data_IF_498626143284
#
_entry.id   IF_498626143284
#
_cell.length_a   1.000
_cell.length_b   1.000
_cell.length_c   1.000
_cell.angle_alpha   90.00
_cell.angle_beta   90.00
_cell.angle_gamma   90.00
#
_symmetry.space_group_name_H-M   'P 1'
#
loop_
_entity.id
_entity.type
_entity.pdbx_description
1 polymer ?
#
# COMPACT_ATOMS: atom_id res chain seq x y z
N UNK A 1 -6.62 5.81 -21.16
CA UNK A 1 -7.41 5.88 -20.90
C UNK A 1 -8.18 6.71 -19.65
N UNK A 2 -6.50 6.76 -18.84
CA UNK A 2 -6.86 7.15 -17.82
C UNK A 2 -6.70 9.01 -17.49
N UNK A 3 -6.18 9.46 -18.05
CA UNK A 3 -6.48 10.92 -18.64
C UNK A 3 -7.26 11.22 -19.10
N UNK A 4 -8.17 9.85 -19.73
CA UNK A 4 -9.35 10.49 -20.53
C UNK A 4 -11.04 10.44 -19.40
N UNK A 5 -10.26 9.55 -18.65
CA UNK A 5 -11.30 9.25 -17.71
C UNK A 5 -11.34 10.54 -16.67
N UNK A 6 -9.79 11.19 -15.98
CA UNK A 6 -9.93 12.22 -15.62
C UNK A 6 -10.49 13.82 -15.92
N UNK A 7 -10.37 13.98 -17.20
CA UNK A 7 -10.70 15.03 -18.32
C UNK A 7 -12.26 14.87 -17.77
N UNK A 8 -13.33 13.97 -18.41
CA UNK A 8 -14.15 13.40 -18.48
C UNK A 8 -15.02 12.49 -17.71
N UNK A 9 -15.02 12.26 -16.57
CA UNK A 9 -15.19 11.01 -15.84
C UNK A 9 -17.26 10.56 -16.17
N UNK A 10 -17.35 10.34 -17.51
CA UNK A 10 -18.18 9.45 -17.52
C UNK A 10 -18.18 8.24 -17.15
N UNK A 11 -19.66 7.37 -17.07
CA UNK A 11 -19.33 6.09 -16.84
C UNK A 11 -19.09 5.64 -17.81
N UNK A 12 -18.96 5.85 -18.82
CA UNK A 12 -18.59 4.71 -20.19
C UNK A 12 -17.12 4.75 -20.34
N UNK A 13 -15.88 5.49 -19.41
CA UNK A 13 -15.04 6.39 -19.72
C UNK A 13 -14.57 5.55 -18.15
N UNK A 14 -15.05 5.52 -17.46
CA UNK A 14 -14.89 4.83 -15.77
C UNK A 14 -14.79 3.05 -16.34
N UNK A 15 -15.67 2.78 -16.78
CA UNK A 15 -16.07 1.12 -17.49
C UNK A 15 -14.91 0.52 -18.41
N UNK A 16 -14.61 1.97 -19.54
CA UNK A 16 -13.50 1.38 -20.35
C UNK A 16 -11.78 1.35 -19.50
N UNK A 17 -11.59 2.07 -18.39
CA UNK A 17 -11.05 2.19 -17.40
C UNK A 17 -10.75 1.31 -16.64
N UNK A 18 -11.75 0.64 -16.22
CA UNK A 18 -11.81 -0.60 -15.16
C UNK A 18 -11.45 -2.26 -16.03
N UNK A 19 -12.06 -2.00 -17.28
CA UNK A 19 -11.57 -2.97 -18.33
C UNK A 19 -10.16 -3.10 -19.14
N UNK A 20 -9.62 -1.96 -18.90
CA UNK A 20 -8.30 -1.90 -19.00
C UNK A 20 -7.37 -2.55 -18.08
N UNK A 21 -7.91 -1.84 -16.79
CA UNK A 21 -6.98 -2.66 -15.91
C UNK A 21 -7.60 -3.68 -15.16
N UNK A 22 -8.32 -4.44 -15.63
CA UNK A 22 -8.83 -6.10 -15.48
C UNK A 22 -7.75 -6.47 -16.01
N UNK A 23 -7.70 -6.63 -17.39
CA UNK A 23 -6.43 -7.20 -18.60
C UNK A 23 -5.21 -6.68 -17.85
N UNK A 24 -4.92 -5.80 -17.38
CA UNK A 24 -3.42 -5.61 -17.17
C UNK A 24 -3.32 -6.79 -15.88
N UNK A 25 -4.20 -6.53 -15.02
CA UNK A 25 -4.58 -7.82 -13.79
C UNK A 25 -4.52 -9.31 -14.22
N UNK A 26 -5.10 -9.66 -15.05
CA UNK A 26 -4.98 -10.98 -15.55
C UNK A 26 -3.78 -11.54 -16.31
N UNK A 27 -2.79 -10.40 -16.98
CA UNK A 27 -1.43 -10.25 -17.08
C UNK A 27 -0.30 -10.88 -16.14
N UNK A 28 -0.48 -10.07 -15.16
CA UNK A 28 -0.17 -10.33 -14.40
C UNK A 28 -0.18 -11.56 -13.49
N UNK A 29 -1.29 -12.06 -13.47
CA UNK A 29 -2.02 -13.11 -12.82
C UNK A 29 -1.27 -14.17 -13.97
N UNK A 30 -1.29 -14.22 -15.28
CA UNK A 30 -0.87 -15.02 -16.11
C UNK A 30 0.67 -15.33 -15.88
N UNK A 31 1.16 -14.57 -15.70
CA UNK A 31 2.95 -14.32 -15.79
C UNK A 31 3.29 -15.17 -14.31
N UNK A 32 2.80 -15.04 -13.58
CA UNK A 32 2.85 -15.91 -11.65
C UNK A 32 2.25 -17.31 -11.80
N UNK A 33 1.44 -17.28 -12.92
CA UNK A 33 0.85 -18.93 -12.68
C UNK A 33 2.35 -19.68 -13.88
N UNK A 34 2.66 -18.55 -14.98
CA UNK A 34 3.80 -19.93 -15.93
C UNK A 34 5.00 -19.28 -14.95
N UNK A 35 4.81 -19.02 -13.97
CA UNK A 35 6.37 -18.79 -13.00
C UNK A 35 6.06 -20.13 -12.01
N UNK A 36 5.00 -20.25 -11.46
CA UNK A 36 4.57 -21.17 -10.40
C UNK A 36 4.72 -22.56 -11.37
N UNK A 37 4.41 -22.86 -12.82
CA UNK A 37 4.69 -23.84 -13.40
C UNK A 37 6.36 -24.03 -14.14
N UNK A 38 6.79 -23.28 -13.82
CA UNK A 38 8.43 -23.35 -13.75
C UNK A 38 8.51 -24.20 -12.74
N UNK A 39 8.11 -23.39 -12.03
CA UNK A 39 9.04 -23.73 -10.05
C UNK A 39 8.68 -25.42 -9.92
N UNK A 40 7.20 -25.52 -10.27
CA UNK A 40 7.08 -27.33 -10.42
C UNK A 40 7.28 -28.26 -11.26
N UNK A 41 7.72 -27.84 -12.03
CA UNK A 41 9.01 -28.50 -13.15
C UNK A 41 10.71 -28.28 -12.41
N UNK A 42 10.98 -27.25 -12.15
CA UNK A 42 12.25 -27.32 -11.33
C UNK A 42 12.11 -27.92 -9.66
N UNK A 43 11.59 -28.43 -9.03
CA UNK A 43 10.79 -28.38 -7.63
C UNK A 43 12.07 -29.25 -6.74
N UNK A 44 12.98 -28.55 -6.08
CA UNK A 44 13.71 -29.09 -5.36
C UNK A 44 12.91 -28.48 -3.75
N UNK A 45 11.86 -27.67 -3.77
CA UNK A 45 11.31 -27.42 -2.18
C UNK A 45 10.10 -26.73 -2.45
N UNK A 46 9.34 -28.28 -2.10
CA UNK A 46 7.94 -27.87 -2.02
C UNK A 46 7.27 -27.10 -1.28
N UNK A 47 7.43 -26.49 -0.16
CA UNK A 47 6.93 -25.04 0.28
C UNK A 47 7.14 -23.97 -0.54
N UNK A 48 8.17 -23.45 -1.18
CA UNK A 48 8.21 -22.68 -2.20
C UNK A 48 7.13 -22.74 -3.35
N UNK A 49 6.57 -24.14 -3.83
CA UNK A 49 5.60 -24.05 -4.55
C UNK A 49 4.13 -23.62 -3.83
N UNK A 50 3.95 -24.00 -2.81
CA UNK A 50 2.43 -24.28 -1.92
C UNK A 50 2.74 -22.44 -1.79
N UNK A 51 3.08 -22.04 -0.97
CA UNK A 51 3.68 -20.63 -0.68
C UNK A 51 3.58 -20.14 -2.20
N UNK A 52 3.89 -20.11 -3.56
CA UNK A 52 3.32 -19.83 -4.57
C UNK A 52 1.63 -19.72 -4.71
N UNK A 53 1.76 -21.16 -5.10
CA UNK A 53 0.42 -21.27 -5.15
C UNK A 53 -1.08 -20.50 -4.14
N UNK A 54 -0.52 -20.57 -3.38
CA UNK A 54 -1.70 -19.60 -2.50
C UNK A 54 -1.46 -18.56 -2.83
N UNK A 55 -0.42 -17.46 -3.05
CA UNK A 55 -0.19 -16.10 -3.84
C UNK A 55 -1.34 -15.96 -4.90
N UNK A 56 -1.20 -17.15 -5.70
CA UNK A 56 -1.85 -16.73 -6.99
C UNK A 56 -3.82 -17.01 -6.80
N UNK A 57 -3.83 -17.76 -6.23
CA UNK A 57 -5.21 -18.33 -5.44
C UNK A 57 -5.83 -17.20 -4.94
N UNK A 58 -5.03 -16.74 -3.95
CA UNK A 58 -5.70 -15.10 -3.66
C UNK A 58 -6.06 -13.94 -4.11
N UNK A 59 -4.92 -13.47 -5.23
CA UNK A 59 -4.61 -12.71 -6.20
C UNK A 59 -6.07 -13.12 -7.46
N UNK A 60 -6.24 -14.44 -7.83
CA UNK A 60 -7.52 -14.77 -8.50
C UNK A 60 -9.06 -14.71 -7.95
N UNK A 61 -8.80 -14.80 -6.58
CA UNK A 61 -10.54 -14.95 -5.45
C UNK A 61 -10.62 -13.20 -5.20
N UNK A 62 -9.22 -12.72 -5.55
CA UNK A 62 -9.48 -11.33 -4.65
C UNK A 62 -9.21 -10.32 -6.20
N UNK A 63 -9.63 -11.06 -7.36
CA UNK A 63 -9.66 -10.26 -8.27
C UNK A 63 -9.88 -8.61 -8.47
N UNK A 64 -11.64 -8.86 -8.32
CA UNK A 64 -12.47 -7.42 -8.02
C UNK A 64 -12.12 -6.39 -7.71
N UNK A 65 -11.75 -7.20 -5.99
CA UNK A 65 -11.94 -6.17 -5.15
C UNK A 65 -10.18 -5.31 -5.21
N UNK A 66 -9.06 -6.35 -5.86
CA UNK A 66 -8.06 -5.51 -6.12
C UNK A 66 -7.67 -4.56 -7.32
N UNK A 67 -8.29 -4.78 -8.28
CA UNK A 67 -9.25 -3.92 -9.27
C UNK A 67 -9.55 -2.42 -9.04
N UNK A 68 -10.51 -2.92 -8.01
CA UNK A 68 -11.56 -1.74 -7.67
C UNK A 68 -10.56 -0.78 -7.05
N UNK A 69 -9.90 -1.34 -5.66
CA UNK A 69 -8.79 -0.79 -4.54
C UNK A 69 -8.08 0.01 -6.07
N UNK A 70 -7.32 -0.45 -7.15
CA UNK A 70 -6.29 0.06 -7.94
C UNK A 70 -7.04 1.00 -8.71
N UNK A 71 -8.62 1.28 -8.96
CA UNK A 71 -9.12 2.21 -9.45
C UNK A 71 -9.24 3.26 -8.86
N UNK A 72 -9.82 3.19 -7.50
CA UNK A 72 -10.26 4.51 -6.40
C UNK A 72 -8.49 4.94 -6.04
N UNK A 73 -7.56 4.23 -6.03
CA UNK A 73 -6.11 4.91 -6.27
C UNK A 73 -6.17 5.89 -6.95
N UNK A 74 -6.28 5.60 -8.18
CA UNK A 74 -6.15 6.35 -9.47
C UNK A 74 -6.92 7.49 -9.27
N UNK A 75 -8.18 7.37 -9.32
CA UNK A 75 -8.97 8.73 -9.31
C UNK A 75 -9.17 9.51 -7.75
N UNK A 76 -8.29 9.08 -6.59
CA UNK A 76 -8.37 9.88 -5.36
C UNK A 76 -7.46 11.30 -6.26
N UNK A 77 -7.87 12.16 -5.77
CA UNK A 77 -7.61 13.94 -6.10
C UNK A 77 -6.24 14.39 -5.66
N UNK A 78 -6.30 13.63 -3.98
CA UNK A 78 -5.04 14.04 -3.42
C UNK A 78 -3.97 13.35 -3.62
N UNK A 79 -3.81 12.77 -4.64
CA UNK A 79 -2.53 11.40 -4.94
C UNK A 79 -1.59 12.34 -6.07
N UNK A 80 -1.94 13.80 -6.16
CA UNK A 80 -1.65 14.71 -7.96
C UNK A 80 -0.83 15.51 -6.49
N UNK A 81 -1.71 16.27 -5.83
CA UNK A 81 -1.39 17.47 -4.77
C UNK A 81 -0.40 17.22 -3.93
N UNK A 82 -0.64 15.92 -3.18
CA UNK A 82 0.21 15.20 -1.89
C UNK A 82 -0.21 13.74 -2.26
N UNK A 83 0.86 13.35 -2.40
CA UNK A 83 1.00 12.10 -2.38
C UNK A 83 0.99 11.22 -1.04
N UNK A 84 1.66 11.81 -0.18
CA UNK A 84 1.63 11.57 1.27
C UNK A 84 0.55 12.01 2.11
N UNK A 85 -0.32 12.42 1.78
CA UNK A 85 -1.49 12.63 2.39
C UNK A 85 -2.77 12.04 1.93
N UNK A 86 -2.50 11.06 1.34
CA UNK A 86 -3.75 10.06 0.64
C UNK A 86 -3.59 8.69 1.49
N UNK A 87 -4.56 8.76 1.37
CA UNK A 87 -5.45 7.05 2.00
C UNK A 87 -5.77 6.10 1.55
N UNK A 88 -5.31 5.13 1.19
CA UNK A 88 -5.55 4.13 0.24
C UNK A 88 -7.05 3.66 0.77
N UNK A 89 -8.08 2.84 0.42
CA UNK A 89 -9.34 1.76 0.73
C UNK A 89 -8.99 0.69 0.86
N UNK A 90 -9.18 0.43 2.44
CA UNK A 90 -8.77 -0.88 2.25
C UNK A 90 -9.85 -1.65 2.37
N UNK A 91 -10.38 -2.87 1.89
CA UNK A 91 -11.89 -3.68 1.86
C UNK A 91 -11.67 -4.68 2.37
N UNK A 92 -12.04 -5.23 3.77
CA UNK A 92 -12.03 -6.14 3.91
C UNK A 92 -13.22 -6.90 3.68
N UNK A 93 -13.39 -8.38 4.77
CA UNK A 93 -15.07 -8.85 4.11
C UNK A 93 -15.91 -8.28 4.98
N UNK A 94 -16.38 -7.42 5.70
CA UNK A 94 -16.89 -5.93 6.76
C UNK A 94 -17.40 -5.22 5.39
N UNK A 95 -18.60 -4.82 5.27
CA UNK A 95 -19.22 -3.42 4.33
C UNK A 95 -18.54 -2.50 4.52
N UNK A 96 -17.82 -2.14 5.83
CA UNK A 96 -16.91 -1.22 6.47
C UNK A 96 -15.78 -0.93 5.74
N UNK A 97 -16.14 0.74 5.42
CA UNK A 97 -14.54 0.96 4.22
C UNK A 97 -13.69 1.56 5.29
N UNK A 98 -12.39 0.80 5.37
CA UNK A 98 -11.22 1.41 6.35
C UNK A 98 -10.43 1.64 5.26
N UNK A 99 -9.61 3.09 5.74
CA UNK A 99 -8.62 3.65 4.83
C UNK A 99 -6.83 3.27 5.65
N UNK A 100 -6.39 3.01 4.80
CA UNK A 100 -4.40 2.92 5.47
C UNK A 100 -3.86 4.30 4.83
N UNK A 101 -3.25 4.72 5.49
CA UNK A 101 -1.75 5.99 4.96
C UNK A 101 -0.98 5.32 3.54
N UNK A 102 -1.13 5.80 2.68
CA UNK A 102 -0.17 5.70 1.48
C UNK A 102 1.20 5.39 1.67
N UNK A 103 1.49 6.58 2.47
CA UNK A 103 2.92 5.86 3.34
C UNK A 103 3.11 6.08 4.90
N UNK A 104 4.25 5.56 5.69
CA UNK A 104 4.18 5.16 7.06
C UNK A 104 4.47 7.15 7.89
N UNK A 105 3.90 7.30 8.30
CA UNK A 105 4.13 8.36 9.41
C UNK A 105 5.34 8.83 9.26
N UNK A 106 5.90 10.15 9.09
CA UNK A 106 7.38 10.65 8.65
C UNK A 106 7.10 11.60 10.28
N UNK A 107 8.52 11.85 10.10
CA UNK A 107 9.51 12.49 11.79
C UNK A 107 8.66 13.93 11.60
N UNK A 108 8.26 14.71 10.04
CA UNK A 108 7.78 16.10 9.99
C UNK A 108 6.22 16.10 10.60
N UNK A 109 5.72 15.01 10.54
CA UNK A 109 3.75 14.94 10.68
C UNK A 109 3.89 14.54 12.21
N UNK A 110 5.01 13.55 12.96
CA UNK A 110 5.02 13.66 14.11
C UNK A 110 5.50 14.28 15.07
N UNK A 111 6.54 15.09 14.69
CA UNK A 111 6.58 16.59 15.45
C UNK A 111 5.60 17.75 15.36
N UNK A 112 4.68 17.56 13.97
CA UNK A 112 3.63 18.99 14.17
C UNK A 112 2.82 18.24 15.49
N UNK A 113 2.55 17.35 15.98
CA UNK A 113 1.85 16.41 17.08
C UNK A 113 2.34 16.66 18.18
N UNK A 114 4.28 16.71 18.27
CA UNK A 114 4.84 16.35 19.64
C UNK A 114 5.99 17.66 19.68
N UNK A 115 5.84 19.00 19.90
CA UNK A 115 6.74 19.98 19.72
C UNK A 115 7.87 19.67 20.72
N UNK A 116 8.80 19.65 20.26
CA UNK A 116 10.12 19.59 21.01
C UNK A 116 10.59 17.34 20.55
N UNK A 117 9.75 16.90 20.08
CA UNK A 117 10.54 15.75 19.65
C UNK A 117 11.53 15.91 18.23
N UNK A 118 12.48 15.35 18.20
CA UNK A 118 14.41 15.81 17.48
C UNK A 118 13.80 14.92 16.58
N UNK A 119 14.51 14.73 15.82
CA UNK A 119 15.16 13.32 14.80
C UNK A 119 16.49 14.77 14.27
N UNK A 120 17.04 13.25 13.30
CA UNK A 120 18.30 14.39 12.34
C UNK A 120 18.08 14.68 11.34
N UNK A 121 18.80 15.84 11.45
CA UNK A 121 18.44 17.33 10.41
C UNK A 121 18.55 16.61 8.59
N UNK A 122 17.65 17.04 7.65
CA UNK A 122 17.48 16.50 6.17
C UNK A 122 16.77 14.83 6.26
N UNK A 123 16.25 14.42 7.59
CA UNK A 123 15.31 13.23 7.97
C UNK A 123 13.81 13.74 8.07
N UNK A 124 13.48 14.81 7.34
CA UNK A 124 12.09 15.11 7.69
C UNK A 124 11.11 14.52 7.06
N UNK A 125 11.76 13.45 5.78
CA UNK A 125 10.84 12.72 4.87
C UNK A 125 10.97 11.27 5.71
N UNK A 126 11.72 11.08 6.62
CA UNK A 126 11.76 9.14 7.10
C UNK A 126 10.53 9.16 8.02
N UNK A 127 10.79 7.91 8.42
CA UNK A 127 9.14 7.31 8.95
C UNK A 127 10.04 7.41 10.59
N UNK A 128 8.45 8.05 11.00
CA UNK A 128 9.11 8.17 12.55
C UNK A 128 9.22 6.43 13.30
N UNK A 129 10.74 6.79 14.00
CA UNK A 129 10.86 5.50 14.51
C UNK A 129 11.15 5.52 16.07
N UNK A 130 11.00 4.62 17.04
CA UNK A 130 11.51 4.85 18.58
C UNK A 130 10.42 5.83 19.40
N UNK A 131 9.23 5.45 18.59
CA UNK A 131 8.37 5.78 19.45
C UNK A 131 7.44 4.73 20.32
N UNK A 132 6.88 4.61 21.54
CA UNK A 132 6.03 3.71 22.23
C UNK A 132 4.46 3.75 21.66
N UNK A 133 4.05 1.97 21.44
CA UNK A 133 2.45 2.47 21.45
C UNK A 133 1.77 3.35 21.68
N UNK A 134 2.06 3.63 22.75
CA UNK A 134 1.36 4.66 23.63
C UNK A 134 1.31 5.96 22.75
N UNK A 135 2.66 6.39 22.27
CA UNK A 135 2.86 7.62 21.41
C UNK A 135 2.24 7.17 20.33
N UNK A 136 1.97 6.28 19.67
CA UNK A 136 1.69 6.23 18.74
C UNK A 136 0.14 6.15 18.89
N UNK A 137 -1.03 5.88 19.31
CA UNK A 137 -2.20 5.96 19.71
C UNK A 137 -2.39 7.56 20.07
N UNK A 138 -1.68 7.81 21.20
CA UNK A 138 -1.84 9.27 21.10
C UNK A 138 -1.93 10.25 19.69
N UNK A 139 -1.38 10.12 18.94
CA UNK A 139 -1.08 10.78 17.23
C UNK A 139 -2.18 10.41 16.60
N UNK A 140 -2.71 9.11 16.54
CA UNK A 140 -3.92 8.78 16.10
C UNK A 140 -4.86 9.56 16.62
N UNK A 141 -5.27 9.91 17.89
CA UNK A 141 -6.28 10.72 18.95
C UNK A 141 -6.29 12.26 18.69
N UNK A 142 -4.96 12.88 18.62
CA UNK A 142 -4.78 14.14 18.06
C UNK A 142 -5.03 14.19 16.91
N UNK A 143 -4.60 12.92 15.65
CA UNK A 143 -5.31 13.47 14.05
C UNK A 143 -6.90 13.37 14.01
N UNK A 144 -7.67 12.69 15.01
CA UNK A 144 -8.78 12.31 15.30
C UNK A 144 -9.78 13.34 15.78
N UNK A 145 -8.46 14.34 16.79
CA UNK A 145 -9.36 16.04 17.49
C UNK A 145 -9.19 16.63 16.39
N UNK A 146 -8.67 16.87 14.76
CA UNK A 146 -8.69 18.00 13.95
C UNK A 146 -9.78 17.37 12.88
N UNK A 147 -10.05 15.85 12.64
CA UNK A 147 -10.67 15.83 11.46
C UNK A 147 -12.26 15.11 12.30
N UNK A 148 -13.60 16.06 11.94
CA UNK A 148 -14.37 16.18 12.37
C UNK A 148 -15.14 14.70 11.78
N UNK A 149 -14.67 14.39 10.50
CA UNK A 149 -15.49 13.67 9.58
C UNK A 149 -14.99 11.76 9.79
N UNK A 150 -13.61 11.60 10.45
CA UNK A 150 -12.74 10.27 10.12
C UNK A 150 -12.01 10.14 11.42
N UNK A 151 -12.01 8.43 12.36
CA UNK A 151 -11.73 8.38 13.15
C UNK A 151 -10.13 7.67 12.80
N UNK A 152 -8.40 8.55 13.66
CA UNK A 152 -7.59 7.64 12.94
C UNK A 152 -7.32 6.66 14.34
N UNK A 153 -6.75 5.81 13.88
CA UNK A 153 -6.29 4.71 14.69
C UNK A 153 -5.14 3.74 14.06
N UNK A 154 -4.38 2.93 14.85
CA UNK A 154 -3.49 1.67 14.55
C UNK A 154 -4.21 0.79 13.40
N UNK A 155 -3.57 0.66 12.14
CA UNK A 155 -4.54 -0.51 11.63
C UNK A 155 -4.27 -2.28 12.39
N UNK A 156 -5.60 -2.69 12.43
CA UNK A 156 -4.97 -4.72 12.80
C UNK A 156 -3.80 -4.94 11.96
N UNK A 157 -3.69 -6.22 12.55
CA UNK A 157 -2.60 -7.19 11.83
C UNK A 157 -2.95 -7.29 10.95
N UNK A 158 -4.66 -7.76 10.35
CA UNK A 158 -5.16 -8.20 9.37
C UNK A 158 -5.62 -6.89 8.41
N UNK A 159 -5.71 -6.18 8.83
CA UNK A 159 -6.24 -4.63 7.90
C UNK A 159 -4.61 -4.29 7.35
N UNK A 160 -3.26 -4.59 8.26
CA UNK A 160 -2.37 -4.06 7.57
C UNK A 160 -1.69 -5.11 6.61
N UNK A 161 -1.60 -6.50 6.57
CA UNK A 161 -2.14 -7.49 5.82
C UNK A 161 -2.49 -7.12 4.07
N UNK A 162 -3.84 -7.05 4.36
CA UNK A 162 -4.72 -6.61 3.43
C UNK A 162 -4.42 -5.23 2.68
N UNK A 163 -3.41 -4.30 3.18
CA UNK A 163 -2.72 -3.05 2.86
C UNK A 163 -1.47 -3.65 1.95
N UNK A 164 -0.72 -4.65 2.98
CA UNK A 164 0.55 -4.79 2.46
C UNK A 164 0.40 -5.83 1.21
N UNK A 165 -0.24 -6.86 1.70
CA UNK A 165 -0.74 -7.90 0.51
C UNK A 165 1.12 -8.61 0.95
N UNK A 166 0.93 -9.37 0.07
CA UNK A 166 2.35 -10.71 -0.60
C UNK A 166 3.57 -9.78 -0.72
N UNK A 167 4.77 -9.45 -0.37
CA UNK A 167 5.87 -9.15 -0.74
C UNK A 167 6.02 -9.72 -2.08
N UNK A 168 6.73 -8.99 -3.34
CA UNK A 168 7.07 -9.71 -4.95
C UNK A 168 8.55 -9.88 -4.26
N UNK A 169 9.10 -11.13 -4.59
CA UNK A 169 10.22 -11.61 -4.72
C UNK A 169 11.49 -10.08 -5.51
N UNK A 170 10.89 -9.58 -6.58
CA UNK A 170 11.35 -8.63 -7.26
C UNK A 170 11.10 -7.03 -6.80
N UNK A 171 10.44 -6.73 -6.05
CA UNK A 171 9.97 -5.72 -5.35
C UNK A 171 11.08 -4.72 -4.92
N UNK A 172 11.30 -3.63 -5.58
CA UNK A 172 12.07 -2.21 -5.70
C UNK A 172 12.04 -2.01 -3.94
N UNK A 173 12.82 -1.95 -3.14
CA UNK A 173 12.82 -1.96 -1.51
C UNK A 173 14.32 -1.37 -1.30
N UNK A 174 14.31 -0.93 -0.01
CA UNK A 174 15.88 -0.88 0.48
C UNK A 174 16.26 -2.13 0.90
N UNK A 175 17.49 -2.61 -0.49
CA UNK A 175 17.53 -3.85 -0.47
C UNK A 175 19.08 -3.35 0.90
N UNK A 176 19.52 -2.75 1.62
CA UNK A 176 20.12 -2.82 2.33
C UNK A 176 19.30 -2.63 3.90
N UNK A 177 18.26 -2.89 3.91
CA UNK A 177 17.28 -2.86 4.94
C UNK A 177 17.86 -2.79 6.50
N UNK A 178 18.68 -4.08 6.01
CA UNK A 178 19.23 -4.69 7.19
C UNK A 178 20.69 -3.55 7.59
N UNK A 179 21.74 -3.14 6.80
CA UNK A 179 22.55 -2.08 6.82
C UNK A 179 22.37 -1.27 6.57
N UNK A 180 21.97 -0.36 5.56
CA UNK A 180 22.07 0.83 5.61
C UNK A 180 21.11 1.91 6.33
N UNK A 181 20.07 1.19 7.08
CA UNK A 181 19.24 1.71 7.92
C UNK A 181 18.02 2.18 7.35
N UNK A 182 17.39 3.50 7.80
CA UNK A 182 15.77 3.72 7.66
C UNK A 182 16.42 4.42 5.81
N UNK A 183 15.45 4.38 5.36
CA UNK A 183 15.27 5.69 4.18
C UNK A 183 13.98 6.73 4.16
N UNK A 184 13.98 7.79 3.19
CA UNK A 184 13.17 8.58 3.03
C UNK A 184 11.68 7.59 2.36
N UNK A 185 10.37 7.71 3.34
CA UNK A 185 9.34 6.59 2.83
C UNK A 185 9.14 7.22 1.45
N UNK A 186 9.08 8.06 0.20
CA UNK A 186 9.13 7.82 -1.18
C UNK A 186 10.36 7.07 -1.98
N UNK A 187 11.25 6.73 -0.90
CA UNK A 187 12.44 6.24 -1.66
C UNK A 187 12.42 5.24 -3.05
N UNK A 188 11.49 4.42 -2.91
CA UNK A 188 10.74 3.45 -3.41
C UNK A 188 9.41 3.17 -4.38
N UNK A 189 8.95 4.44 -4.67
CA UNK A 189 7.69 4.56 -4.87
C UNK A 189 7.07 3.57 -5.68
N UNK A 190 7.67 2.96 -6.56
CA UNK A 190 7.46 1.84 -7.68
C UNK A 190 6.87 0.91 -6.38
N UNK A 191 7.32 0.43 -5.35
CA UNK A 191 7.27 -0.81 -4.71
C UNK A 191 6.16 -0.25 -3.90
N UNK A 192 4.55 -0.84 -4.48
CA UNK A 192 3.14 -0.73 -3.82
C UNK A 192 2.75 -2.02 -3.71
N UNK A 193 2.38 -1.59 -1.82
CA UNK A 193 1.41 -2.63 -1.51
C UNK A 193 -0.12 -2.79 -2.24
N UNK A 194 -0.40 -3.97 -1.85
CA UNK A 194 -1.60 -4.04 -2.51
C UNK A 194 -2.71 -3.20 -2.31
N UNK A 195 -2.79 -2.43 -1.22
CA UNK A 195 -3.88 -1.41 -1.62
C UNK A 195 -3.33 -0.13 -2.71
N UNK A 196 -2.00 -0.47 -2.86
CA UNK A 196 -1.04 1.30 -3.21
C UNK A 196 -0.22 1.98 -2.83
N UNK A 197 -0.88 2.27 -1.44
CA UNK A 197 0.43 2.26 -0.42
C UNK A 197 1.76 1.95 -0.58
N UNK A 198 2.55 2.84 -0.44
CA UNK A 198 4.08 2.45 -0.63
C UNK A 198 5.01 2.19 0.82
N UNK A 199 6.15 1.78 0.80
CA UNK A 199 7.15 1.57 2.00
C UNK A 199 6.64 0.36 3.29
N UNK A 200 5.60 -0.26 2.95
CA UNK A 200 5.26 -1.56 3.41
C UNK A 200 6.41 -2.64 4.04
N UNK A 201 7.53 -2.70 3.36
CA UNK A 201 8.47 -3.62 3.39
C UNK A 201 10.08 -2.62 2.95
N UNK A 202 10.86 -2.84 4.07
CA UNK A 202 12.16 -2.96 3.96
C UNK A 202 12.72 -1.50 4.91
N UNK A 203 11.95 -0.79 5.45
CA UNK A 203 11.91 0.04 6.14
C UNK A 203 12.00 -0.23 7.85
#
# INVERSE_FOLDING_TARGET
>A
LFVLYRKNPTEANRQALLDQMGVRYDKVVARKKNKLRELEREARTYSIVEHMQGIVDEMVENRETRIRQQFLRFIDPRRDDNPKDAWMVLRGASDATAYIGYAPVTNAEYAAFKPGFTYKSGQDNYPVVNISLQNAQAYCQWLTAQDSKHIYRLPSEEEWILGAGHMPKDVAMNANHVESGLTAVDAYKQSTGACGGIDFWGN
#
